data_IF_523264024963
#
_entry.id   IF_523264024963
#
_cell.length_a   1.000
_cell.length_b   1.000
_cell.length_c   1.000
_cell.angle_alpha   90.00
_cell.angle_beta   90.00
_cell.angle_gamma   90.00
#
_symmetry.space_group_name_H-M   'P 1'
#
loop_
_entity.id
_entity.type
_entity.pdbx_description
1 polymer ?
#
# COMPACT_ATOMS: atom_id res chain seq x y z
N UNK A 1 17.01 -6.17 -46.38
CA UNK A 1 17.27 -4.43 -46.26
C UNK A 1 17.00 -4.36 -44.84
N UNK A 2 17.85 -4.25 -43.75
CA UNK A 2 17.43 -3.64 -42.38
C UNK A 2 18.23 -3.78 -41.97
N UNK A 3 19.68 -2.87 -42.28
CA UNK A 3 20.95 -2.44 -41.75
C UNK A 3 20.94 -1.34 -41.33
N UNK A 4 19.87 -0.31 -42.22
CA UNK A 4 20.52 1.23 -42.21
C UNK A 4 20.43 1.95 -40.77
N UNK A 5 18.92 1.58 -40.41
CA UNK A 5 18.41 1.85 -39.17
C UNK A 5 19.25 2.44 -38.15
N UNK A 6 19.95 0.84 -37.62
CA UNK A 6 20.48 0.60 -36.61
C UNK A 6 21.73 1.61 -36.25
N UNK A 7 22.22 2.29 -37.63
CA UNK A 7 23.70 2.41 -37.69
C UNK A 7 23.70 4.35 -37.03
N UNK A 8 22.18 4.90 -37.92
CA UNK A 8 21.85 6.47 -37.72
C UNK A 8 21.75 6.82 -35.81
N UNK A 9 20.88 5.36 -35.84
CA UNK A 9 20.80 5.96 -34.01
C UNK A 9 21.56 5.75 -32.79
N UNK A 10 23.13 4.76 -33.35
CA UNK A 10 24.23 4.72 -33.25
C UNK A 10 25.22 5.76 -32.57
N UNK A 11 24.93 6.57 -34.00
CA UNK A 11 25.90 7.78 -34.03
C UNK A 11 25.20 8.73 -33.31
N UNK A 12 23.78 9.04 -32.96
CA UNK A 12 23.13 9.81 -32.50
C UNK A 12 23.37 10.02 -31.04
N UNK A 13 22.99 8.82 -30.72
CA UNK A 13 23.21 8.22 -29.52
C UNK A 13 25.18 8.68 -28.68
N UNK A 14 26.01 8.18 -29.56
CA UNK A 14 27.35 8.45 -29.76
C UNK A 14 27.52 10.00 -29.63
N UNK A 15 27.18 10.95 -30.22
CA UNK A 15 26.81 12.52 -30.60
C UNK A 15 26.85 13.04 -29.44
N UNK A 16 25.61 12.51 -28.75
CA UNK A 16 24.79 12.99 -27.86
C UNK A 16 25.76 12.79 -26.33
N UNK A 17 26.44 11.84 -26.10
CA UNK A 17 27.89 11.32 -25.01
C UNK A 17 29.12 11.88 -25.22
N UNK A 18 29.29 12.77 -26.25
CA UNK A 18 30.69 12.98 -26.72
C UNK A 18 31.17 14.18 -25.53
N UNK A 19 30.31 14.92 -24.96
CA UNK A 19 30.36 16.01 -24.21
C UNK A 19 30.50 15.27 -22.83
N UNK A 20 30.09 14.08 -22.59
CA UNK A 20 29.92 14.04 -20.84
C UNK A 20 31.21 13.83 -20.60
N UNK A 21 31.85 14.35 -19.38
CA UNK A 21 33.01 13.71 -18.67
C UNK A 21 32.51 12.13 -18.13
N UNK A 22 33.83 11.48 -18.56
CA UNK A 22 34.05 10.21 -18.50
C UNK A 22 33.24 9.46 -16.82
N UNK A 23 31.86 9.47 -16.66
CA UNK A 23 31.32 8.24 -15.80
C UNK A 23 32.10 7.76 -15.42
N UNK A 24 32.65 7.25 -14.65
CA UNK A 24 33.49 5.92 -14.26
C UNK A 24 33.13 5.03 -14.25
N UNK A 25 31.90 4.43 -14.68
CA UNK A 25 31.10 3.03 -14.63
C UNK A 25 31.69 3.07 -15.99
N UNK A 26 32.43 1.65 -15.85
CA UNK A 26 32.65 0.44 -16.89
C UNK A 26 31.44 -0.03 -17.40
N UNK A 27 30.87 0.50 -18.89
CA UNK A 27 29.75 0.02 -19.46
C UNK A 27 30.02 -1.32 -19.59
N UNK A 28 30.82 -2.13 -19.71
CA UNK A 28 30.85 -3.29 -19.93
C UNK A 28 30.60 -4.41 -18.81
N UNK A 29 31.33 -4.02 -17.85
CA UNK A 29 30.92 -4.16 -16.26
C UNK A 29 29.68 -4.09 -16.26
N UNK A 30 28.82 -2.93 -16.33
CA UNK A 30 27.43 -3.16 -16.22
C UNK A 30 26.54 -3.80 -17.25
N UNK A 31 26.57 -4.34 -18.38
CA UNK A 31 26.17 -5.29 -18.99
C UNK A 31 26.77 -6.40 -19.00
N UNK A 32 28.01 -7.26 -18.40
CA UNK A 32 27.72 -8.40 -17.88
C UNK A 32 27.41 -8.74 -16.94
N UNK A 33 26.73 -8.13 -15.67
CA UNK A 33 26.25 -8.15 -14.58
C UNK A 33 24.82 -8.16 -14.76
N UNK A 34 24.37 -7.13 -15.69
CA UNK A 34 23.12 -7.46 -16.45
C UNK A 34 22.87 -8.94 -16.83
N UNK A 35 23.83 -9.26 -17.37
CA UNK A 35 23.74 -10.53 -18.40
C UNK A 35 23.73 -11.92 -17.39
N UNK A 36 24.49 -11.36 -16.40
CA UNK A 36 24.69 -12.83 -15.02
C UNK A 36 23.06 -12.50 -14.61
N UNK A 37 22.78 -11.75 -14.47
CA UNK A 37 21.29 -11.22 -13.53
C UNK A 37 20.33 -12.14 -13.82
N UNK A 38 20.30 -12.08 -15.27
CA UNK A 38 19.14 -12.42 -16.21
C UNK A 38 18.88 -13.71 -16.48
N UNK A 39 20.28 -14.66 -16.73
CA UNK A 39 20.30 -15.73 -16.66
C UNK A 39 20.26 -16.55 -15.17
N UNK A 40 20.06 -15.90 -13.87
CA UNK A 40 19.94 -16.42 -12.80
C UNK A 40 18.78 -16.08 -13.08
N UNK A 41 18.01 -15.17 -13.29
CA UNK A 41 15.98 -15.70 -13.31
C UNK A 41 15.74 -16.59 -14.11
N UNK A 42 16.43 -17.01 -15.13
CA UNK A 42 15.69 -17.80 -16.29
C UNK A 42 15.96 -19.40 -15.18
N UNK A 43 17.04 -19.32 -14.74
CA UNK A 43 17.19 -20.52 -14.50
C UNK A 43 16.36 -21.63 -12.75
N UNK A 44 15.47 -20.28 -12.29
CA UNK A 44 15.03 -20.22 -11.14
C UNK A 44 13.56 -20.69 -11.60
N UNK A 45 13.13 -20.56 -12.79
CA UNK A 45 11.72 -20.78 -13.39
C UNK A 45 11.15 -21.85 -13.40
N UNK A 46 12.25 -23.03 -13.67
CA UNK A 46 11.86 -24.44 -14.11
C UNK A 46 11.94 -25.08 -13.38
N UNK A 47 12.30 -25.09 -12.32
CA UNK A 47 12.04 -25.67 -10.71
C UNK A 47 10.90 -26.22 -10.01
N UNK A 48 9.65 -25.12 -10.40
CA UNK A 48 8.84 -25.33 -9.71
C UNK A 48 7.55 -25.79 -10.95
N UNK A 49 7.35 -26.47 -11.39
CA UNK A 49 6.70 -26.92 -12.23
C UNK A 49 6.27 -28.46 -12.36
N UNK A 50 7.26 -29.68 -10.92
CA UNK A 50 7.03 -30.72 -11.16
C UNK A 50 6.73 -31.39 -9.98
N UNK A 51 5.64 -31.08 -8.86
CA UNK A 51 5.26 -32.13 -8.52
C UNK A 51 3.87 -32.26 -7.83
N UNK A 52 3.06 -32.90 -7.85
CA UNK A 52 1.92 -32.91 -7.15
C UNK A 52 0.36 -32.85 -8.11
N UNK A 53 0.19 -34.03 -8.70
CA UNK A 53 -0.89 -34.41 -8.74
C UNK A 53 -1.72 -35.72 -8.30
N UNK A 54 -2.66 -34.96 -7.45
CA UNK A 54 -3.42 -36.00 -6.40
C UNK A 54 -4.73 -35.95 -7.16
N UNK A 55 -5.52 -36.66 -7.76
CA UNK A 55 -6.79 -36.97 -8.14
C UNK A 55 -7.87 -37.52 -6.94
N UNK A 56 -9.41 -36.59 -6.65
CA UNK A 56 -10.17 -36.73 -5.71
C UNK A 56 -11.13 -37.00 -6.80
N UNK A 57 -12.12 -37.91 -6.55
CA UNK A 57 -13.15 -38.77 -6.80
C UNK A 57 -14.46 -38.24 -6.47
N UNK A 58 -15.41 -37.99 -7.45
CA UNK A 58 -16.88 -38.25 -6.46
C UNK A 58 -17.43 -37.18 -5.38
N UNK A 59 -19.02 -36.87 -6.04
CA UNK A 59 -20.21 -37.55 -5.83
C UNK A 59 -20.77 -36.52 -6.43
N UNK A 60 -22.02 -36.53 -8.22
CA UNK A 60 -23.07 -35.68 -8.26
C UNK A 60 -24.26 -36.75 -7.67
N UNK A 61 -24.83 -35.08 -7.32
CA UNK A 61 -26.60 -35.77 -6.54
C UNK A 61 -26.91 -34.86 -7.67
N UNK A 62 -27.87 -35.22 -8.24
CA UNK A 62 -29.39 -34.93 -9.17
C UNK A 62 -30.29 -34.63 -8.89
N UNK A 63 -30.88 -33.83 -8.37
CA UNK A 63 -31.85 -33.13 -7.92
C UNK A 63 -32.84 -32.64 -8.90
N UNK A 64 -34.35 -33.57 -9.31
CA UNK A 64 -35.25 -33.28 -9.61
C UNK A 64 -36.18 -32.50 -9.53
N UNK A 65 -36.68 -31.38 -10.59
CA UNK A 65 -37.72 -30.30 -10.84
C UNK A 65 -39.06 -30.85 -10.10
N UNK A 66 -39.94 -29.89 -9.48
CA UNK A 66 -41.52 -29.54 -9.06
C UNK A 66 -42.35 -28.15 -9.50
N UNK A 67 -43.12 -28.16 -10.20
CA UNK A 67 -43.55 -26.76 -10.72
C UNK A 67 -44.81 -27.08 -9.74
N UNK A 68 -45.15 -25.46 -9.41
CA UNK A 68 -45.49 -24.74 -8.09
C UNK A 68 -46.84 -24.26 -9.27
N UNK A 69 -47.88 -24.81 -9.04
CA UNK A 69 -48.85 -24.36 -9.50
C UNK A 69 -49.69 -22.71 -8.83
N UNK A 70 -49.88 -21.59 -9.78
CA UNK A 70 -50.54 -20.83 -9.87
C UNK A 70 -52.29 -20.61 -9.03
N UNK A 71 -52.49 -19.81 -8.42
CA UNK A 71 -54.30 -19.55 -8.42
C UNK A 71 -54.52 -18.39 -8.74
N UNK A 72 -56.03 -18.07 -8.84
CA UNK A 72 -56.10 -16.94 -9.70
C UNK A 72 -56.65 -16.03 -8.85
N UNK A 73 -57.02 -14.81 -9.73
CA UNK A 73 -57.49 -13.51 -9.34
C UNK A 73 -58.64 -13.43 -8.79
N UNK A 74 -58.55 -12.16 -7.56
CA UNK A 74 -59.18 -11.35 -7.20
C UNK A 74 -59.40 -10.03 -7.23
N UNK A 75 -60.85 -9.62 -7.53
CA UNK A 75 -61.11 -8.34 -8.09
C UNK A 75 -61.24 -7.17 -6.57
N UNK A 76 -60.60 -6.05 -6.74
CA UNK A 76 -61.72 -5.01 -6.02
C UNK A 76 -60.81 -4.35 -4.66
N UNK A 77 -60.79 -3.73 -4.13
CA UNK A 77 -61.02 -2.52 -3.38
C UNK A 77 -59.91 -1.27 -2.82
N UNK A 78 -60.29 0.22 -3.63
CA UNK A 78 -59.31 1.20 -3.43
C UNK A 78 -59.64 1.99 -2.49
N UNK A 79 -58.46 2.03 -1.23
CA UNK A 79 -58.69 2.61 -0.30
C UNK A 79 -57.13 3.63 -0.20
N UNK A 80 -57.29 4.65 -0.38
CA UNK A 80 -55.64 5.42 0.02
C UNK A 80 -54.98 5.39 1.61
N UNK A 81 -54.05 4.20 1.60
CA UNK A 81 -52.87 4.23 2.78
C UNK A 81 -52.43 5.40 2.25
N UNK A 82 -51.98 6.30 2.81
CA UNK A 82 -50.61 6.84 3.09
C UNK A 82 -49.19 5.88 3.50
N UNK A 83 -48.74 5.01 2.39
CA UNK A 83 -47.78 4.36 3.12
C UNK A 83 -46.22 4.83 2.90
N UNK A 84 -45.95 4.82 4.56
CA UNK A 84 -44.74 5.50 4.77
C UNK A 84 -43.67 3.73 4.17
N UNK A 85 -43.57 4.37 2.80
CA UNK A 85 -42.70 3.22 2.09
C UNK A 85 -41.10 2.83 3.31
N UNK A 86 -41.03 2.42 4.13
CA UNK A 86 -39.47 2.41 4.88
C UNK A 86 -39.54 0.82 4.33
N UNK A 87 -38.61 1.08 3.16
CA UNK A 87 -37.63 0.22 2.49
C UNK A 87 -36.59 -0.29 3.29
N UNK A 88 -37.00 -1.24 3.74
CA UNK A 88 -35.36 -1.88 4.50
C UNK A 88 -34.35 -1.44 3.89
N UNK A 89 -33.58 -0.90 4.77
CA UNK A 89 -31.91 -0.97 4.21
C UNK A 89 -31.23 -1.83 3.29
N UNK A 90 -30.60 -2.22 2.51
CA UNK A 90 -29.97 -3.05 2.06
C UNK A 90 -28.67 -3.82 2.71
N UNK A 91 -28.79 -4.94 3.50
CA UNK A 91 -28.06 -5.16 4.49
C UNK A 91 -26.58 -5.14 3.70
N UNK A 92 -25.39 -4.22 4.81
CA UNK A 92 -24.41 -4.00 3.96
C UNK A 92 -23.53 -5.06 4.30
N UNK A 93 -21.95 -5.06 3.74
CA UNK A 93 -21.21 -6.17 3.60
C UNK A 93 -19.62 -6.03 4.30
N UNK A 94 -18.85 -6.67 4.56
CA UNK A 94 -17.78 -7.24 4.60
C UNK A 94 -16.98 -7.63 3.72
N UNK A 95 -15.84 -7.53 3.38
CA UNK A 95 -15.11 -8.41 2.19
C UNK A 95 -14.57 -8.99 3.14
N UNK A 96 -14.05 -10.93 2.82
CA UNK A 96 -13.58 -11.93 2.89
C UNK A 96 -11.99 -11.20 2.83
N UNK A 97 -10.52 -11.10 3.31
CA UNK A 97 -9.61 -10.57 2.97
C UNK A 97 -9.12 -10.81 1.94
N UNK A 98 -8.66 -9.43 0.62
CA UNK A 98 -8.28 -9.86 -0.11
C UNK A 98 -6.52 -10.21 -0.63
N UNK A 99 -6.44 -11.19 -0.59
CA UNK A 99 -4.93 -11.89 -1.12
C UNK A 99 -4.80 -10.83 -2.59
N UNK A 100 -4.02 -9.91 -2.21
CA UNK A 100 -4.17 -8.69 -4.12
C UNK A 100 -3.69 -7.49 -4.15
N UNK A 101 -3.13 -6.68 -2.57
CA UNK A 101 -2.60 -5.96 -2.95
C UNK A 101 -2.83 -4.39 -1.60
N UNK A 102 -3.49 -5.15 -0.71
CA UNK A 102 -3.65 -4.38 0.91
C UNK A 102 -3.30 -5.28 1.60
N UNK A 103 -2.16 -4.68 2.32
CA UNK A 103 -1.54 -5.41 3.80
C UNK A 103 -2.69 -6.58 4.59
N UNK A 104 -2.02 -7.55 4.68
CA UNK A 104 -2.89 -8.47 5.60
C UNK A 104 -3.32 -8.12 6.85
N UNK A 105 -3.92 -7.74 7.10
CA UNK A 105 -5.09 -7.33 8.09
C UNK A 105 -6.03 -7.98 8.63
N UNK A 106 -5.88 -8.35 9.91
CA UNK A 106 -7.53 -9.30 10.28
C UNK A 106 -8.47 -9.47 10.50
N UNK A 107 -9.29 -10.88 10.43
CA UNK A 107 -10.90 -10.10 10.46
C UNK A 107 -11.08 -9.01 10.98
N UNK A 108 -11.78 -7.92 10.40
CA UNK A 108 -12.18 -6.91 10.51
C UNK A 108 -13.90 -7.22 10.90
N UNK A 109 -14.32 -7.31 12.00
CA UNK A 109 -15.35 -7.12 12.28
C UNK A 109 -15.95 -6.05 12.19
N UNK A 110 -16.92 -5.01 11.15
CA UNK A 110 -17.60 -4.32 11.05
C UNK A 110 -18.24 -3.43 12.05
N UNK A 111 -18.29 -2.83 12.59
CA UNK A 111 -19.18 -1.93 13.49
C UNK A 111 -21.02 -2.18 12.34
N UNK A 112 -21.90 -1.81 13.55
CA UNK A 112 -22.91 -1.56 12.84
C UNK A 112 -23.12 -0.52 12.00
N UNK A 113 -22.46 0.64 12.64
CA UNK A 113 -22.66 2.03 11.48
C UNK A 113 -21.66 1.66 10.30
N UNK A 114 -20.59 0.86 10.17
CA UNK A 114 -19.74 1.08 9.18
C UNK A 114 -20.55 -0.27 7.73
N UNK A 115 -21.37 -0.92 8.50
CA UNK A 115 -22.51 -1.72 7.73
C UNK A 115 -23.63 -1.25 7.17
N UNK A 116 -24.28 -0.37 8.12
CA UNK A 116 -25.22 0.75 7.48
C UNK A 116 -24.93 1.50 6.44
N UNK A 117 -23.20 2.16 6.22
CA UNK A 117 -22.31 3.01 5.22
C UNK A 117 -22.62 2.33 4.38
N UNK A 118 -21.80 1.10 4.63
CA UNK A 118 -21.33 -0.10 3.26
C UNK A 118 -23.09 -0.19 2.37
N UNK A 119 -23.70 -0.06 3.00
CA UNK A 119 -25.03 -0.41 2.36
C UNK A 119 -26.06 0.97 1.71
N UNK A 120 -25.39 2.21 2.24
CA UNK A 120 -25.66 3.61 1.89
C UNK A 120 -24.82 4.14 0.69
N UNK A 121 -23.95 3.58 1.20
CA UNK A 121 -22.39 3.60 -0.01
C UNK A 121 -23.05 2.85 -1.33
N UNK A 122 -23.50 2.21 -1.61
CA UNK A 122 -23.54 0.97 -2.62
C UNK A 122 -25.29 1.30 -3.48
N UNK A 123 -25.98 1.77 -3.06
CA UNK A 123 -27.45 2.51 -2.94
C UNK A 123 -27.00 3.40 -3.64
N UNK A 124 -26.19 4.35 -3.34
CA UNK A 124 -25.78 5.81 -3.59
C UNK A 124 -24.91 5.84 -5.04
N UNK A 125 -24.04 4.54 -5.46
CA UNK A 125 -23.31 4.76 -6.53
C UNK A 125 -24.40 4.12 -7.67
N UNK A 126 -24.86 3.06 -7.16
CA UNK A 126 -26.08 2.63 -8.03
C UNK A 126 -26.97 3.28 -8.89
N UNK A 127 -26.75 4.68 -8.17
CA UNK A 127 -27.72 5.86 -8.75
C UNK A 127 -26.86 6.87 -9.29
N UNK A 128 -25.95 6.96 -9.48
CA UNK A 128 -24.42 7.84 -10.21
C UNK A 128 -24.56 6.68 -11.46
N UNK A 129 -25.12 8.06 -12.57
CA UNK A 129 -24.18 7.67 -14.22
C UNK A 129 -23.14 7.86 -14.54
N UNK A 130 -22.34 6.08 -14.31
CA UNK A 130 -21.26 6.29 -15.01
C UNK A 130 -20.61 6.49 -15.99
N UNK A 131 -19.79 7.31 -16.10
CA UNK A 131 -19.49 7.93 -17.26
C UNK A 131 -18.69 7.28 -18.36
N UNK A 132 -19.13 6.49 -18.30
CA UNK A 132 -18.71 5.13 -20.01
C UNK A 132 -18.26 5.59 -21.31
N UNK A 133 -17.74 4.93 -21.90
CA UNK A 133 -17.57 5.28 -23.07
C UNK A 133 -19.05 4.50 -23.86
N UNK A 134 -19.26 4.97 -25.01
CA UNK A 134 -20.19 4.43 -26.24
C UNK A 134 -19.87 3.11 -25.11
N UNK A 135 -20.98 2.24 -25.45
CA UNK A 135 -20.89 0.81 -25.92
C UNK A 135 -20.40 -0.06 -24.97
N UNK A 136 -19.78 0.86 -23.62
CA UNK A 136 -19.44 0.16 -22.54
C UNK A 136 -20.25 -0.18 -21.28
N UNK A 137 -20.51 -1.44 -20.38
CA UNK A 137 -21.36 -1.42 -20.20
C UNK A 137 -20.50 -2.03 -18.02
N UNK A 138 -21.16 -1.87 -17.08
CA UNK A 138 -20.57 -1.46 -15.95
C UNK A 138 -21.50 -2.84 -15.32
N UNK A 139 -20.57 -3.95 -14.41
CA UNK A 139 -21.25 -4.82 -13.48
C UNK A 139 -21.54 -4.11 -12.16
N UNK A 140 -23.22 -3.78 -11.35
CA UNK A 140 -22.80 -3.02 -10.14
C UNK A 140 -21.76 -3.06 -9.20
N UNK A 141 -21.78 -1.88 -8.94
CA UNK A 141 -20.47 -1.95 -7.59
C UNK A 141 -21.37 -2.31 -6.27
N UNK A 142 -20.43 -3.11 -5.50
CA UNK A 142 -21.20 -3.52 -4.10
C UNK A 142 -19.84 -2.67 -3.16
N UNK A 143 -19.85 -1.69 -2.32
CA UNK A 143 -18.83 -1.15 -1.75
C UNK A 143 -18.93 -1.96 0.24
N UNK A 144 -18.25 -2.45 0.37
CA UNK A 144 -18.03 -3.34 1.52
C UNK A 144 -17.27 -2.71 2.51
N UNK A 145 -17.56 -2.61 3.95
CA UNK A 145 -16.27 -2.22 4.79
C UNK A 145 -15.25 -2.75 5.04
N UNK A 146 -14.41 -2.34 5.27
CA UNK A 146 -12.96 -2.68 5.29
C UNK A 146 -11.98 -2.00 6.33
N UNK A 147 -11.97 -2.49 7.72
CA UNK A 147 -11.39 -0.77 8.37
C UNK A 147 -11.52 -0.14 8.63
N UNK A 148 -12.49 0.68 8.52
CA UNK A 148 -12.69 2.58 8.64
C UNK A 148 -12.71 3.05 7.45
N UNK A 149 -12.58 2.01 6.26
CA UNK A 149 -12.93 2.09 5.26
C UNK A 149 -14.08 1.43 4.14
N UNK A 150 -14.79 1.70 2.45
CA UNK A 150 -15.19 0.60 2.03
C UNK A 150 -14.36 0.76 1.29
N UNK A 151 -14.77 -0.71 0.40
CA UNK A 151 -13.99 -0.86 -1.49
C UNK A 151 -15.02 -2.02 -1.85
N UNK A 152 -14.55 -1.91 -3.31
CA UNK A 152 -15.42 -2.75 -4.18
C UNK A 152 -15.07 -2.86 -5.61
N UNK A 153 -15.46 -3.56 -6.42
CA UNK A 153 -14.77 -3.65 -8.22
C UNK A 153 -16.22 -3.71 -8.51
N UNK A 154 -15.67 -3.13 -9.73
CA UNK A 154 -17.15 -4.00 -10.85
C UNK A 154 -15.99 -3.65 -12.15
N UNK A 155 -17.13 -4.66 -12.90
CA UNK A 155 -15.91 -5.15 -14.31
C UNK A 155 -16.64 -3.85 -15.87
N UNK A 156 -15.80 -4.06 -16.12
CA UNK A 156 -16.31 -3.08 -17.84
C UNK A 156 -16.31 -4.73 -18.74
N UNK A 157 -17.13 -4.01 -19.81
CA UNK A 157 -17.58 -4.98 -20.49
C UNK A 157 -15.98 -5.85 -21.46
N UNK A 158 -15.90 -6.89 -21.25
CA UNK A 158 -14.81 -7.64 -21.17
C UNK A 158 -14.13 -7.77 -19.78
N UNK A 159 -13.02 -8.38 -19.85
CA UNK A 159 -11.88 -8.91 -18.63
C UNK A 159 -11.75 -7.60 -17.67
N UNK A 160 -11.87 -6.39 -17.92
CA UNK A 160 -11.65 -5.37 -17.03
C UNK A 160 -11.87 -4.93 -15.56
N UNK A 161 -11.37 -4.81 -14.74
CA UNK A 161 -11.63 -4.33 -13.60
C UNK A 161 -11.58 -3.14 -13.29
N UNK A 162 -12.45 -2.69 -12.82
CA UNK A 162 -12.14 -1.00 -11.86
C UNK A 162 -12.45 -0.94 -10.44
N UNK A 163 -11.45 -0.54 -9.53
CA UNK A 163 -11.47 -1.25 -7.78
C UNK A 163 -11.92 0.36 -7.31
N UNK A 164 -12.81 0.77 -6.47
CA UNK A 164 -13.51 1.93 -5.85
C UNK A 164 -12.71 1.69 -4.59
N UNK A 165 -12.24 2.88 -4.08
CA UNK A 165 -11.94 2.62 -2.32
C UNK A 165 -12.16 4.08 -1.81
N UNK A 166 -12.93 3.69 -0.90
CA UNK A 166 -13.57 4.73 -0.02
C UNK A 166 -12.69 5.21 0.96
N UNK A 167 -12.41 6.21 1.92
CA UNK A 167 -12.51 6.31 3.46
C UNK A 167 -12.63 7.62 3.86
N UNK A 168 -13.34 7.81 5.00
CA UNK A 168 -13.38 9.43 5.89
C UNK A 168 -11.87 9.73 6.00
N UNK A 169 -12.03 10.87 5.15
CA UNK A 169 -10.37 11.34 5.74
C UNK A 169 -9.90 11.73 7.24
N UNK A 170 -8.50 11.49 7.74
CA UNK A 170 -7.92 12.39 8.07
C UNK A 170 -6.67 11.93 7.61
N UNK A 171 -6.23 13.04 6.53
CA UNK A 171 -5.03 13.00 5.89
C UNK A 171 -4.94 14.48 4.73
N UNK A 172 -3.62 14.65 5.07
CA UNK A 172 -3.56 15.82 4.10
C UNK A 172 -3.56 15.28 2.50
N UNK A 173 -4.08 16.25 1.92
CA UNK A 173 -4.00 15.79 0.02
C UNK A 173 -2.66 16.05 -0.30
N UNK A 174 -1.81 14.88 -1.01
CA UNK A 174 -0.90 14.73 -1.74
C UNK A 174 0.05 15.81 -1.88
N UNK A 175 1.04 16.59 -1.46
CA UNK A 175 1.96 17.70 -1.74
C UNK A 175 2.06 17.98 -3.38
N UNK A 176 2.04 16.41 -3.58
CA UNK A 176 1.59 16.47 -5.30
C UNK A 176 2.25 14.92 -5.84
N UNK A 177 2.64 14.69 -7.14
CA UNK A 177 3.22 13.64 -8.09
C UNK A 177 4.18 12.84 -7.20
N UNK A 178 4.21 11.69 -6.79
CA UNK A 178 5.29 10.86 -6.48
C UNK A 178 5.59 9.96 -7.77
N UNK A 179 6.40 10.08 -8.05
CA UNK A 179 7.31 8.84 -9.11
C UNK A 179 7.63 7.95 -8.73
N UNK A 180 7.65 6.54 -9.10
CA UNK A 180 7.71 5.50 -8.15
C UNK A 180 8.99 4.79 -9.32
N UNK A 181 9.27 4.84 -10.44
CA UNK A 181 9.57 4.42 -11.64
C UNK A 181 9.55 5.58 -12.48
N UNK A 182 10.55 5.92 -12.99
CA UNK A 182 10.50 6.81 -14.69
C UNK A 182 10.05 6.94 -15.62
N UNK A 183 8.91 5.75 -15.77
CA UNK A 183 7.84 5.72 -16.85
C UNK A 183 6.55 5.97 -16.14
N UNK A 184 6.17 5.97 -14.91
CA UNK A 184 5.05 6.70 -14.14
C UNK A 184 4.85 8.10 -14.21
N UNK A 185 3.60 8.00 -15.27
CA UNK A 185 2.84 9.58 -15.25
C UNK A 185 2.20 9.95 -14.11
N UNK A 186 2.31 11.24 -13.59
CA UNK A 186 1.59 11.73 -12.31
C UNK A 186 0.86 13.16 -12.61
N UNK A 187 -0.06 13.36 -13.07
CA UNK A 187 -0.97 14.66 -12.78
C UNK A 187 -1.84 15.12 -11.70
N UNK A 188 -1.92 16.01 -10.84
CA UNK A 188 -2.91 17.13 -9.79
C UNK A 188 -3.70 18.01 -10.38
N UNK A 189 -4.52 18.24 -10.30
CA UNK A 189 -5.61 19.25 -10.62
C UNK A 189 -6.13 19.54 -9.37
N UNK A 190 -6.70 21.35 -9.12
CA UNK A 190 -7.90 21.15 -8.32
C UNK A 190 -9.18 21.07 -9.32
N UNK A 191 -10.20 20.63 -8.37
CA UNK A 191 -11.85 20.52 -8.77
C UNK A 191 -12.26 21.86 -8.65
N UNK A 192 -13.45 21.81 -9.29
CA UNK A 192 -14.54 23.35 -9.45
C UNK A 192 -15.22 22.90 -8.18
N UNK A 193 -15.24 22.27 -7.38
CA UNK A 193 -15.62 22.00 -5.93
C UNK A 193 -14.43 22.26 -4.85
N UNK A 194 -13.44 22.61 -5.20
CA UNK A 194 -12.41 22.89 -4.31
C UNK A 194 -11.48 21.59 -3.51
N UNK A 195 -12.06 20.34 -3.90
CA UNK A 195 -11.22 19.06 -4.05
C UNK A 195 -10.07 18.62 -5.18
N UNK A 196 -8.94 17.98 -4.58
CA UNK A 196 -7.94 17.83 -4.98
C UNK A 196 -7.69 16.89 -5.66
N UNK A 197 -7.60 16.26 -7.10
CA UNK A 197 -7.70 15.22 -7.91
C UNK A 197 -5.69 15.03 -8.05
N UNK A 198 -5.76 13.80 -8.19
CA UNK A 198 -4.16 13.40 -8.35
C UNK A 198 -4.57 12.08 -9.35
N UNK A 199 -3.82 12.04 -10.50
CA UNK A 199 -4.33 10.47 -11.54
C UNK A 199 -2.87 10.09 -11.58
N UNK A 200 -2.68 9.05 -11.60
CA UNK A 200 -1.06 8.38 -11.43
C UNK A 200 -0.98 7.30 -12.69
N UNK A 201 -0.15 6.84 -13.68
CA UNK A 201 -0.43 6.28 -14.55
C UNK A 201 0.80 5.16 -14.73
N UNK A 202 1.20 3.87 -14.30
CA UNK A 202 1.64 3.44 -14.05
C UNK A 202 1.78 2.23 -15.15
N UNK A 203 2.91 2.60 -16.22
CA UNK A 203 2.88 1.27 -17.28
C UNK A 203 3.26 0.24 -16.82
N UNK A 204 2.71 -1.22 -17.25
CA UNK A 204 3.75 -1.97 -16.90
C UNK A 204 3.91 -3.38 -17.83
N UNK A 205 4.72 -3.87 -18.13
CA UNK A 205 4.67 -4.81 -19.12
C UNK A 205 3.61 -5.57 -19.54
N UNK A 206 2.76 -6.27 -18.38
CA UNK A 206 1.40 -6.99 -18.68
C UNK A 206 0.43 -6.02 -18.95
N UNK A 207 -0.25 -4.98 -18.21
CA UNK A 207 -0.73 -4.11 -17.84
C UNK A 207 -0.52 -2.71 -17.06
N UNK A 208 -1.34 -1.78 -17.72
CA UNK A 208 -1.59 -0.54 -17.36
C UNK A 208 -2.10 -0.43 -16.14
N UNK A 209 -1.29 0.33 -15.28
CA UNK A 209 -2.25 0.46 -14.19
C UNK A 209 -2.61 2.26 -14.05
N UNK A 210 -3.74 2.35 -13.47
CA UNK A 210 -4.46 4.08 -13.55
C UNK A 210 -4.91 3.94 -12.29
N UNK A 211 -4.70 4.88 -11.48
CA UNK A 211 -5.36 5.28 -10.23
C UNK A 211 -5.73 6.82 -10.68
N UNK A 212 -6.68 7.41 -9.90
CA UNK A 212 -7.14 8.73 -9.73
C UNK A 212 -7.82 8.72 -8.48
N UNK A 213 -7.19 9.75 -7.49
CA UNK A 213 -7.17 9.92 -6.00
C UNK A 213 -7.48 10.76 -6.41
N UNK A 214 -8.58 11.07 -5.62
CA UNK A 214 -10.01 12.23 -4.66
C UNK A 214 -9.78 12.70 -3.75
N UNK A 215 -9.24 13.99 -2.99
CA UNK A 215 -9.49 14.28 -1.92
C UNK A 215 -10.45 16.00 -1.78
N UNK A 216 -11.46 14.95 -1.17
CA UNK A 216 -12.93 16.17 -1.07
C UNK A 216 -12.65 16.80 0.02
N UNK A 217 -13.19 18.55 -0.79
CA UNK A 217 -13.28 19.54 0.61
C UNK A 217 -14.63 18.75 1.12
N UNK A 218 -15.07 18.32 1.21
CA UNK A 218 -16.01 17.57 2.39
C UNK A 218 -15.20 16.58 3.39
N UNK A 219 -13.75 16.26 3.33
CA UNK A 219 -13.21 15.26 3.71
C UNK A 219 -13.49 13.77 3.48
N UNK A 220 -13.81 13.84 2.14
CA UNK A 220 -13.43 12.21 2.24
C UNK A 220 -12.60 12.08 1.28
N UNK A 221 -11.73 10.98 1.36
CA UNK A 221 -11.36 10.51 0.33
C UNK A 221 -11.62 9.20 -0.94
N UNK A 222 -11.46 9.27 -2.17
CA UNK A 222 -11.78 8.51 -2.69
C UNK A 222 -10.68 7.72 -3.82
N UNK A 223 -10.38 6.73 -3.93
CA UNK A 223 -9.48 6.22 -5.25
C UNK A 223 -10.10 5.15 -5.69
N UNK A 224 -9.95 5.49 -7.40
CA UNK A 224 -10.32 4.60 -8.52
C UNK A 224 -9.56 4.47 -8.85
N UNK A 225 -9.43 2.99 -9.42
CA UNK A 225 -8.14 2.41 -9.85
C UNK A 225 -8.94 1.53 -11.15
N UNK A 226 -8.15 1.33 -12.33
CA UNK A 226 -8.78 0.46 -13.22
C UNK A 226 -7.23 -0.42 -13.51
N UNK A 227 -7.73 -1.41 -13.64
CA UNK A 227 -6.90 -2.15 -14.26
C UNK A 227 -7.20 -2.88 -15.48
N UNK A 228 -6.00 -2.31 -16.47
CA UNK A 228 -5.93 -2.76 -18.07
C UNK A 228 -6.32 -4.45 -18.26
N UNK A 229 -7.09 -5.14 -17.26
CA UNK A 229 -7.05 -6.42 -17.32
C UNK A 229 -5.77 -7.41 -17.72
N UNK A 230 -5.56 -8.72 -17.71
CA UNK A 230 -4.47 -9.52 -18.17
C UNK A 230 -3.98 -9.22 -19.50
N UNK A 231 -2.90 -9.04 -19.55
CA UNK A 231 -1.98 -8.95 -20.56
C UNK A 231 -2.88 -7.74 -21.87
N UNK A 232 -3.58 -6.81 -21.24
CA UNK A 232 -4.03 -5.55 -21.95
C UNK A 232 -3.18 -4.30 -21.40
N UNK A 233 -2.57 -3.69 -22.29
CA UNK A 233 -1.96 -2.24 -21.57
C UNK A 233 -3.12 -1.06 -22.12
N UNK A 234 -4.32 -1.10 -22.68
CA UNK A 234 -5.14 -0.49 -23.32
C UNK A 234 -5.98 -0.33 -22.16
N UNK A 235 -6.26 1.41 -21.92
CA UNK A 235 -7.81 1.63 -21.21
C UNK A 235 -8.96 1.59 -21.65
N UNK A 236 -9.92 1.64 -20.61
CA UNK A 236 -11.49 2.01 -21.06
C UNK A 236 -11.54 3.40 -20.54
N UNK A 237 -11.08 3.79 -19.63
CA UNK A 237 -11.05 5.14 -18.56
C UNK A 237 -10.31 5.76 -18.90
N UNK A 238 -10.63 6.92 -19.07
CA UNK A 238 -9.66 7.93 -19.48
C UNK A 238 -9.36 8.48 -18.05
N UNK A 239 -8.26 9.56 -18.02
CA UNK A 239 -8.12 10.23 -16.83
C UNK A 239 -9.36 10.84 -15.91
N UNK A 240 -10.31 11.75 -17.06
CA UNK A 240 -11.70 12.64 -16.60
C UNK A 240 -12.11 12.01 -16.33
N UNK A 241 -12.82 10.36 -16.69
CA UNK A 241 -14.07 9.39 -16.59
C UNK A 241 -13.11 8.98 -15.14
N UNK A 242 -12.46 8.48 -14.69
CA UNK A 242 -11.64 8.38 -13.25
C UNK A 242 -11.91 8.89 -12.64
N UNK A 243 -11.57 10.54 -12.88
CA UNK A 243 -11.61 11.81 -11.78
C UNK A 243 -13.08 11.87 -11.17
N UNK A 244 -13.67 12.14 -12.81
CA UNK A 244 -15.31 11.97 -12.47
C UNK A 244 -16.00 11.01 -11.96
N UNK A 245 -15.61 9.85 -11.04
CA UNK A 245 -16.06 8.44 -10.62
C UNK A 245 -15.55 8.73 -9.13
N UNK A 246 -14.39 9.20 -9.19
CA UNK A 246 -13.32 9.33 -7.33
C UNK A 246 -14.23 10.83 -6.74
N UNK A 247 -14.68 11.74 -7.69
CA UNK A 247 -15.72 12.88 -7.34
C UNK A 247 -16.85 12.76 -7.27
N UNK A 248 -17.49 12.04 -7.45
CA UNK A 248 -19.09 11.56 -7.42
C UNK A 248 -19.65 11.65 -6.10
N UNK A 249 -20.28 13.24 -5.92
CA UNK A 249 -21.32 13.66 -4.49
C UNK A 249 -21.77 12.41 -3.84
N UNK A 250 -22.11 11.35 -4.51
CA UNK A 250 -22.43 10.01 -3.47
C UNK A 250 -21.66 9.28 -3.02
N UNK A 251 -20.23 8.83 -3.13
CA UNK A 251 -19.52 8.43 -2.32
C UNK A 251 -18.89 9.21 -0.98
N UNK A 252 -19.16 10.48 -0.66
CA UNK A 252 -19.56 11.15 0.33
C UNK A 252 -19.43 10.03 1.69
N UNK A 253 -18.75 10.06 2.36
CA UNK A 253 -18.53 9.34 3.96
C UNK A 253 -19.68 9.91 4.58
N UNK A 254 -20.68 9.28 5.60
CA UNK A 254 -21.31 9.82 6.15
C UNK A 254 -20.68 9.83 8.34
N UNK A 255 -20.49 8.66 8.03
CA UNK A 255 -19.70 8.17 9.36
C UNK A 255 -18.39 8.66 9.93
N UNK A 256 -18.69 9.64 10.79
CA UNK A 256 -17.66 10.29 11.48
C UNK A 256 -16.69 8.76 11.93
N UNK A 257 -15.37 8.85 11.00
CA UNK A 257 -14.64 7.60 11.66
C UNK A 257 -13.86 8.40 12.85
N UNK A 258 -13.92 7.73 14.15
CA UNK A 258 -12.29 8.13 14.70
C UNK A 258 -11.79 9.15 14.22
N UNK A 259 -10.95 9.91 14.54
CA UNK A 259 -9.53 10.57 14.32
C UNK A 259 -8.64 10.18 13.18
N UNK A 260 -9.00 9.86 12.05
CA UNK A 260 -8.10 9.20 11.38
C UNK A 260 -6.45 10.41 11.36
N UNK A 261 -5.65 9.46 11.63
CA UNK A 261 -3.81 10.12 11.70
C UNK A 261 -3.75 11.00 10.49
N UNK A 262 -3.06 11.80 10.50
CA UNK A 262 -2.86 12.05 9.08
C UNK A 262 -2.10 11.40 8.45
N UNK A 263 -2.66 11.28 7.04
CA UNK A 263 -1.48 10.55 6.13
C UNK A 263 -0.29 10.99 5.89
N UNK A 264 0.95 10.05 5.73
CA UNK A 264 2.18 10.38 6.16
C UNK A 264 2.96 11.20 5.14
N UNK A 265 3.50 12.45 5.40
CA UNK A 265 3.38 13.18 4.32
C UNK A 265 5.15 13.72 4.54
N UNK A 266 5.54 14.37 3.37
CA UNK A 266 7.45 14.34 3.22
C UNK A 266 7.87 15.08 4.51
N UNK A 267 6.75 16.70 4.73
CA UNK A 267 6.98 17.63 5.57
C UNK A 267 7.31 16.73 6.84
N UNK A 268 6.70 16.09 7.36
CA UNK A 268 6.30 15.38 8.95
C UNK A 268 7.21 14.37 8.98
N UNK A 269 7.91 13.73 7.64
CA UNK A 269 9.13 12.71 7.62
C UNK A 269 10.43 13.77 7.89
N UNK A 270 10.47 15.25 7.56
CA UNK A 270 11.17 15.87 7.51
C UNK A 270 11.82 16.11 9.57
N UNK A 271 10.16 16.72 9.71
CA UNK A 271 10.29 16.66 11.10
C UNK A 271 11.26 16.17 12.10
N UNK A 272 10.52 14.46 11.18
CA UNK A 272 10.85 13.29 12.45
C UNK A 272 12.20 13.12 12.32
N UNK A 273 12.81 13.37 11.21
CA UNK A 273 14.56 12.89 10.84
C UNK A 273 14.98 13.80 11.89
N UNK A 274 14.73 14.95 11.96
CA UNK A 274 15.33 16.31 13.28
C UNK A 274 15.47 15.45 14.55
N UNK A 275 14.14 14.49 15.06
CA UNK A 275 14.14 14.55 16.27
C UNK A 275 15.01 13.04 16.47
N UNK A 276 15.04 12.33 15.52
CA UNK A 276 15.52 11.07 15.44
C UNK A 276 17.10 11.10 15.29
N UNK A 277 17.61 12.00 14.88
CA UNK A 277 19.57 12.35 14.99
C UNK A 277 19.89 13.19 16.40
N UNK A 278 18.90 13.53 17.06
CA UNK A 278 19.56 14.27 18.53
C UNK A 278 19.61 13.09 19.32
N UNK A 279 19.23 11.87 18.97
CA UNK A 279 19.57 10.66 19.94
C UNK A 279 20.40 9.42 20.20
N UNK A 280 21.18 9.76 18.32
CA UNK A 280 22.16 8.91 18.43
C UNK A 280 23.39 9.14 19.30
N UNK A 281 23.52 8.01 20.02
CA UNK A 281 24.91 8.06 20.95
C UNK A 281 26.14 8.42 19.89
N UNK A 282 27.04 9.41 20.99
CA UNK A 282 28.23 10.13 20.78
C UNK A 282 29.05 8.95 20.50
N UNK A 283 30.16 9.81 19.34
CA UNK A 283 30.74 8.35 18.62
C UNK A 283 30.56 7.83 17.88
N UNK A 284 29.47 7.96 17.59
CA UNK A 284 28.88 6.98 16.36
C UNK A 284 28.47 8.36 14.86
N UNK A 285 29.27 7.61 13.92
CA UNK A 285 29.11 8.75 12.70
C UNK A 285 27.79 7.76 12.05
N UNK A 286 27.08 8.55 11.26
CA UNK A 286 25.87 8.53 10.57
C UNK A 286 26.12 8.63 8.99
N UNK A 287 26.03 7.72 8.33
CA UNK A 287 26.52 7.08 7.03
C UNK A 287 24.99 6.64 6.05
N UNK A 288 25.14 7.09 5.18
CA UNK A 288 24.14 6.79 4.22
C UNK A 288 23.94 5.31 3.87
N UNK A 289 23.30 4.94 3.31
CA UNK A 289 23.04 3.36 2.39
C UNK A 289 22.58 3.87 0.74
N UNK A 290 22.98 2.71 0.27
CA UNK A 290 22.78 2.81 -0.80
C UNK A 290 21.24 2.76 -1.41
N UNK A 291 20.53 2.52 -0.69
CA UNK A 291 19.12 2.50 -0.95
C UNK A 291 18.20 4.41 0.01
N UNK A 292 19.14 4.33 1.06
CA UNK A 292 18.39 5.91 2.14
C UNK A 292 19.05 6.65 2.44
N UNK A 293 18.84 7.95 1.96
CA UNK A 293 19.38 9.17 2.70
C UNK A 293 19.28 8.92 4.18
N UNK A 294 20.78 8.96 5.04
CA UNK A 294 21.01 8.76 6.45
C UNK A 294 20.69 9.52 7.43
N UNK A 295 19.42 8.56 7.91
CA UNK A 295 18.74 8.98 9.06
C UNK A 295 17.31 9.81 8.62
N UNK A 296 17.36 10.35 7.34
CA UNK A 296 15.88 10.77 7.07
C UNK A 296 14.70 9.66 6.91
N UNK A 297 13.61 10.10 7.62
CA UNK A 297 12.42 9.42 7.50
C UNK A 297 11.91 9.70 6.12
N UNK A 298 11.24 8.86 5.68
CA UNK A 298 10.45 8.92 4.62
C UNK A 298 8.90 8.08 4.48
N UNK A 299 8.43 8.61 3.36
CA UNK A 299 7.13 7.95 3.28
C UNK A 299 7.38 6.47 2.45
N UNK A 300 6.95 5.33 3.40
CA UNK A 300 7.08 4.29 2.50
C UNK A 300 6.07 3.15 3.89
N UNK A 301 5.16 2.57 2.29
CA UNK A 301 4.04 1.64 2.88
C UNK A 301 3.13 2.07 3.91
N UNK A 302 2.54 3.05 3.64
CA UNK A 302 1.38 3.85 4.59
C UNK A 302 2.29 3.88 6.14
N UNK A 303 3.95 4.73 5.97
CA UNK A 303 4.14 4.78 7.44
C UNK A 303 5.47 5.75 6.97
N UNK A 304 6.36 5.68 7.67
CA UNK A 304 7.92 6.47 7.92
C UNK A 304 8.64 5.74 8.03
N UNK A 305 9.75 5.48 8.00
CA UNK A 305 10.74 4.82 7.65
C UNK A 305 12.49 5.81 7.45
N UNK A 306 12.66 5.53 8.77
CA UNK A 306 14.57 5.90 8.47
C UNK A 306 15.51 4.92 8.37
N UNK A 307 16.42 5.22 7.97
CA UNK A 307 17.82 4.09 7.60
C UNK A 307 18.60 4.50 7.79
N UNK A 308 19.86 4.03 8.22
CA UNK A 308 21.44 4.51 8.82
C UNK A 308 22.53 3.32 8.51
N UNK A 309 23.55 3.76 8.03
CA UNK A 309 24.76 3.22 8.48
C UNK A 309 25.32 3.84 9.93
N UNK A 310 25.74 2.97 11.10
CA UNK A 310 26.02 3.54 11.91
C UNK A 310 27.55 3.14 11.96
N UNK A 311 29.00 4.23 12.26
CA UNK A 311 30.11 3.43 12.01
C UNK A 311 30.95 4.23 13.34
N UNK A 312 31.82 3.46 14.01
CA UNK A 312 32.79 3.58 14.95
C UNK A 312 34.04 3.54 14.65
N UNK A 313 34.79 3.24 15.69
CA UNK A 313 35.86 2.06 15.71
C UNK A 313 35.85 0.44 15.48
N UNK A 314 34.67 0.41 16.20
CA UNK A 314 34.46 -1.23 16.24
C UNK A 314 34.28 -1.73 15.28
N UNK A 315 33.83 -0.81 13.89
CA UNK A 315 32.89 -1.08 12.90
C UNK A 315 31.55 -0.56 12.10
N UNK A 316 31.09 -1.11 11.53
CA UNK A 316 29.81 -0.69 10.88
C UNK A 316 28.55 -1.45 10.83
N UNK A 317 27.49 -1.03 11.69
CA UNK A 317 26.39 -1.97 11.58
C UNK A 317 24.97 -0.84 11.38
N UNK A 318 24.12 -1.16 11.24
CA UNK A 318 22.66 -0.26 10.92
C UNK A 318 21.84 -0.41 11.74
N UNK A 319 21.26 1.20 10.98
CA UNK A 319 19.75 1.10 12.35
C UNK A 319 18.32 1.39 11.58
N UNK A 320 17.53 0.63 11.82
CA UNK A 320 16.18 1.00 11.20
C UNK A 320 15.12 1.43 12.15
N UNK A 321 14.29 2.68 12.12
CA UNK A 321 13.20 3.06 12.66
C UNK A 321 11.86 3.23 11.41
N UNK A 322 10.74 2.34 12.04
CA UNK A 322 9.69 2.22 11.35
C UNK A 322 8.53 2.46 12.34
N UNK A 323 7.74 4.02 11.73
CA UNK A 323 6.35 4.09 12.30
C UNK A 323 5.47 4.11 11.44
N UNK A 324 4.60 2.90 11.95
CA UNK A 324 2.80 2.35 11.10
C UNK A 324 2.14 3.41 11.72
N UNK A 325 0.76 3.19 11.10
CA UNK A 325 -0.36 3.58 11.68
C UNK A 325 -0.76 3.57 13.24
N UNK A 326 -1.21 4.78 14.25
CA UNK A 326 -1.89 3.94 14.90
C UNK A 326 -3.12 2.89 14.63
N UNK A 327 -2.51 2.10 15.54
CA UNK A 327 -3.18 0.25 15.63
C UNK A 327 -4.03 -0.32 16.90
N UNK A 328 -4.89 -1.42 16.77
CA UNK A 328 -5.72 -1.76 17.70
C UNK A 328 -4.39 -2.85 18.16
N UNK A 329 -4.41 -3.31 19.52
CA UNK A 329 -3.61 -4.26 19.94
C UNK A 329 -2.48 -4.12 20.89
N UNK A 330 -2.26 -5.11 21.71
CA UNK A 330 -1.35 -4.78 23.10
C UNK A 330 0.34 -4.68 22.28
N UNK A 331 1.08 -4.60 22.35
CA UNK A 331 2.50 -4.89 22.91
C UNK A 331 3.03 -6.31 23.00
N UNK A 332 3.13 -7.44 22.47
CA UNK A 332 3.33 -9.01 22.98
C UNK A 332 4.52 -9.58 22.15
N UNK A 333 4.84 -10.72 23.03
CA UNK A 333 6.33 -11.01 22.06
C UNK A 333 5.99 -12.44 21.50
N UNK A 334 4.39 -12.66 21.21
CA UNK A 334 4.02 -13.66 19.88
C UNK A 334 4.55 -15.17 20.30
N UNK A 335 4.80 -15.11 21.87
CA UNK A 335 5.28 -16.79 21.67
C UNK A 335 6.73 -16.68 21.61
N UNK A 336 7.07 -16.07 20.85
CA UNK A 336 8.73 -16.29 21.11
C UNK A 336 9.35 -16.34 22.00
N UNK A 337 10.21 -17.46 21.89
CA UNK A 337 11.36 -17.34 22.97
C UNK A 337 12.42 -16.49 23.01
N UNK A 338 12.81 -15.84 21.76
CA UNK A 338 13.76 -14.60 21.73
C UNK A 338 13.61 -13.44 22.16
N UNK A 339 12.36 -13.48 22.50
CA UNK A 339 11.33 -12.05 23.23
C UNK A 339 10.72 -11.98 24.44
N UNK A 340 11.25 -10.93 24.63
CA UNK A 340 10.71 -10.33 25.95
C UNK A 340 10.44 -8.57 25.79
N UNK A 341 9.15 -9.06 27.12
CA UNK A 341 8.79 -7.72 27.36
C UNK A 341 10.04 -6.69 28.22
N UNK A 342 10.11 -4.96 27.33
CA UNK A 342 10.76 -4.43 28.25
C UNK A 342 9.76 -3.17 28.88
N UNK A 343 9.76 -2.51 30.11
CA UNK A 343 8.96 -1.88 30.65
C UNK A 343 9.26 -0.31 30.04
N UNK A 344 8.53 0.40 29.51
CA UNK A 344 8.81 1.68 29.43
C UNK A 344 7.96 2.74 30.64
N UNK A 345 8.60 3.90 30.42
CA UNK A 345 7.75 5.26 30.75
C UNK A 345 6.24 5.35 30.72
N UNK A 346 5.67 5.66 31.77
CA UNK A 346 4.20 5.59 31.85
C UNK A 346 3.54 4.09 31.91
N UNK A 347 4.04 2.85 32.28
CA UNK A 347 3.64 1.14 32.28
C UNK A 347 3.73 0.96 30.96
N UNK A 348 3.70 1.78 30.07
CA UNK A 348 3.93 0.93 28.58
C UNK A 348 4.87 -0.15 28.38
N UNK A 349 4.68 -1.32 27.71
CA UNK A 349 5.48 -1.98 27.59
C UNK A 349 5.85 -2.10 25.77
N UNK A 350 7.33 -2.48 25.56
CA UNK A 350 7.94 -3.06 24.16
C UNK A 350 8.29 -3.95 24.32
N UNK A 351 8.44 -4.61 22.79
CA UNK A 351 8.25 -6.58 22.48
C UNK A 351 10.18 -6.34 22.28
N UNK A 352 10.92 -6.79 22.96
CA UNK A 352 12.60 -6.48 22.67
C UNK A 352 13.08 -8.38 22.17
N UNK A 353 12.98 -8.20 20.59
CA UNK A 353 13.91 -9.28 20.40
C UNK A 353 15.32 -9.68 20.02
N UNK A 354 16.05 -10.17 20.49
CA UNK A 354 17.51 -10.41 19.98
C UNK A 354 17.70 -12.05 18.98
N UNK A 355 17.95 -11.70 18.52
CA UNK A 355 18.35 -12.34 17.13
C UNK A 355 19.80 -12.76 17.00
N UNK A 356 20.32 -14.00 16.89
CA UNK A 356 22.22 -14.19 16.90
C UNK A 356 22.01 -15.69 15.63
N UNK A 357 22.58 -15.51 14.54
CA UNK A 357 22.77 -16.62 13.72
C UNK A 357 24.11 -15.71 12.54
N UNK A 358 24.48 -17.02 12.68
CA UNK A 358 26.15 -16.47 11.80
C UNK A 358 27.00 -15.57 12.20
N UNK A 359 26.80 -15.11 13.55
CA UNK A 359 27.58 -14.10 13.96
C UNK A 359 26.92 -12.88 13.81
N UNK A 360 25.88 -12.92 12.91
CA UNK A 360 24.50 -11.95 12.88
C UNK A 360 24.32 -11.53 14.36
N UNK A 361 24.11 -10.12 14.95
CA UNK A 361 23.30 -9.90 15.77
C UNK A 361 22.51 -9.16 15.42
N UNK A 362 21.30 -9.25 15.58
CA UNK A 362 20.02 -8.41 15.83
C UNK A 362 19.01 -7.94 16.55
N UNK A 363 19.22 -6.76 17.33
CA UNK A 363 18.07 -6.20 17.91
C UNK A 363 17.01 -5.48 17.36
N UNK A 364 15.63 -5.97 17.58
CA UNK A 364 14.26 -5.32 17.57
C UNK A 364 13.27 -5.29 18.46
N UNK A 365 13.24 -4.04 18.68
CA UNK A 365 12.14 -3.37 19.39
C UNK A 365 11.15 -2.71 19.12
N UNK A 366 9.74 -3.50 19.44
CA UNK A 366 8.34 -2.87 19.15
C UNK A 366 7.79 -2.31 19.85
N UNK A 367 7.29 -1.61 19.51
CA UNK A 367 6.44 -0.62 20.80
C UNK A 367 5.08 0.14 20.43
N UNK A 368 4.55 0.68 21.33
CA UNK A 368 3.25 1.75 21.01
C UNK A 368 3.60 3.12 21.69
N UNK A 369 3.58 3.99 21.04
CA UNK A 369 3.45 5.24 21.75
C UNK A 369 2.25 5.82 22.52
N UNK A 370 2.14 7.02 23.26
CA UNK A 370 1.08 7.25 23.53
C UNK A 370 -0.23 7.64 22.94
N UNK A 371 0.03 7.70 21.96
CA UNK A 371 -1.00 8.11 20.48
C UNK A 371 -1.63 6.97 19.65
N UNK A 372 -0.72 5.79 20.07
CA UNK A 372 -1.05 4.41 19.64
C UNK A 372 -0.07 3.67 18.31
N UNK A 373 0.43 5.11 17.95
CA UNK A 373 1.69 4.81 16.63
C UNK A 373 2.29 3.51 17.19
N UNK A 374 2.45 2.60 16.51
CA UNK A 374 3.40 1.47 16.54
C UNK A 374 4.68 1.73 15.86
N UNK A 375 5.79 1.56 16.88
CA UNK A 375 7.42 1.84 16.79
C UNK A 375 7.98 0.80 16.25
N UNK A 376 8.62 0.61 15.33
CA UNK A 376 9.39 -0.54 15.00
C UNK A 376 11.32 -0.19 15.28
N UNK A 377 11.78 -0.12 16.24
CA UNK A 377 13.53 0.23 16.25
C UNK A 377 14.13 -1.23 16.08
N UNK A 378 15.14 -1.68 14.25
CA UNK A 378 15.86 -2.55 14.62
C UNK A 378 17.48 -1.99 14.45
N UNK A 379 18.67 -2.58 14.35
CA UNK A 379 19.67 -2.45 14.92
C UNK A 379 20.69 -4.25 14.47
N UNK A 380 21.85 -3.90 13.50
CA UNK A 380 22.73 -5.12 13.44
C UNK A 380 24.07 -4.68 13.30
N UNK A 381 24.55 -5.37 13.70
CA UNK A 381 26.18 -5.30 13.44
C UNK A 381 26.39 -5.72 12.35
N UNK A 382 25.87 -6.08 10.95
CA UNK A 382 26.40 -6.38 9.56
C UNK A 382 26.00 -4.32 8.90
N UNK A 383 26.74 -3.95 7.88
CA UNK A 383 26.74 -2.53 7.27
C UNK A 383 25.27 -3.27 6.67
N UNK A 384 24.57 -2.27 5.95
CA UNK A 384 23.88 -2.03 4.49
C UNK A 384 24.39 -2.01 3.63
N UNK A 385 25.28 -2.06 2.91
CA UNK A 385 25.61 -2.12 1.57
C UNK A 385 24.82 -2.19 0.46
N UNK A 386 23.53 -2.61 0.24
CA UNK A 386 22.91 -2.34 -0.66
C UNK A 386 22.58 -4.13 -0.97
N UNK A 387 23.42 -5.10 -0.72
CA UNK A 387 23.77 -6.16 -1.36
C UNK A 387 23.38 -7.65 0.15
N UNK A 388 23.35 -8.40 -0.28
CA UNK A 388 23.41 -9.88 0.66
C UNK A 388 24.67 -10.16 1.37
N UNK A 389 25.28 -8.67 1.71
CA UNK A 389 26.52 -8.80 2.75
C UNK A 389 26.06 -9.15 3.96
N UNK A 390 25.99 -10.76 4.11
CA UNK A 390 25.85 -10.71 5.87
C UNK A 390 26.76 -11.04 6.91
N UNK A 391 28.14 -10.49 6.39
CA UNK A 391 29.06 -10.85 6.82
C UNK A 391 29.29 -9.47 7.88
N UNK A 392 29.20 -9.66 9.61
CA UNK A 392 29.55 -8.85 10.69
C UNK A 392 30.83 -7.96 10.58
N UNK A 393 30.64 -6.51 10.74
CA UNK A 393 31.89 -5.94 10.52
C UNK A 393 32.25 -5.54 11.73
N UNK A 394 31.16 -5.63 13.17
CA UNK A 394 31.59 -5.15 13.99
C UNK A 394 30.93 -6.21 15.23
N UNK A 395 31.21 -6.41 15.95
CA UNK A 395 31.44 -7.86 17.34
C UNK A 395 29.55 -7.44 17.43
N UNK A 396 29.51 -6.78 18.08
CA UNK A 396 28.05 -6.27 18.77
C UNK A 396 27.56 -5.24 17.53
N UNK A 397 25.99 -4.98 17.99
CA UNK A 397 25.18 -3.78 17.19
C UNK A 397 25.50 -2.42 17.49
N UNK A 398 25.66 -1.19 16.71
CA UNK A 398 25.71 0.16 16.94
C UNK A 398 25.16 0.45 17.92
N UNK A 399 23.60 0.37 18.29
CA UNK A 399 22.90 0.11 19.38
C UNK A 399 22.85 -0.73 20.65
N UNK A 400 22.38 -0.36 21.84
CA UNK A 400 22.43 -0.94 22.62
C UNK A 400 20.44 -1.35 22.88
N UNK A 401 20.13 -1.77 24.06
CA UNK A 401 18.73 -2.25 24.30
C UNK A 401 18.36 -0.31 24.80
N UNK A 402 18.86 0.27 25.62
CA UNK A 402 18.88 1.61 26.18
C UNK A 402 18.70 2.36 25.08
N UNK A 403 19.40 2.17 24.22
CA UNK A 403 19.34 3.06 23.07
C UNK A 403 18.16 2.84 22.28
N UNK A 404 17.64 1.60 22.12
CA UNK A 404 16.25 1.17 21.15
C UNK A 404 14.94 1.80 22.06
N UNK A 405 15.63 1.44 23.52
CA UNK A 405 14.72 2.00 24.28
C UNK A 405 14.16 3.82 24.39
N UNK A 406 15.35 4.46 24.34
CA UNK A 406 15.74 6.49 24.27
C UNK A 406 15.00 6.51 23.13
N UNK A 407 15.11 5.75 21.74
CA UNK A 407 13.99 5.68 20.60
C UNK A 407 13.03 6.03 20.32
N UNK A 408 12.19 4.77 21.26
CA UNK A 408 10.83 4.50 21.43
C UNK A 408 10.57 5.70 22.05
N UNK A 409 10.75 6.21 23.03
CA UNK A 409 10.50 7.03 24.23
C UNK A 409 10.20 8.39 23.82
N UNK A 410 10.65 8.71 22.59
CA UNK A 410 10.72 10.05 22.28
C UNK A 410 9.44 10.44 21.83
N UNK A 411 9.08 11.81 22.49
CA UNK A 411 7.39 12.23 22.80
C UNK A 411 7.42 12.89 21.45
N UNK A 412 8.20 12.97 20.20
CA UNK A 412 7.51 13.19 19.08
C UNK A 412 7.84 12.68 17.82
N UNK A 413 8.40 10.93 18.05
CA UNK A 413 8.44 10.32 17.69
C UNK A 413 7.21 9.39 17.58
N UNK A 414 6.19 10.32 16.62
CA UNK A 414 4.86 9.70 16.17
C UNK A 414 4.50 9.91 14.99
N UNK A 415 3.23 9.38 14.47
CA UNK A 415 2.22 9.33 13.42
C UNK A 415 2.25 10.75 12.67
#
# INVERSE_FOLDING_TARGET
>A
MGGLVSDEVRDMIRSALADEPALGLEFEQVVEDGRKRRARRRLGALTAAAVGVVAVVAVAVSGTFAPTSAPPAGMLSTSPTTVTSSVAATPGCVTESMTGGFPDLPRGTATPAELAESGRLTEAFRQFPLPLPAGVEATPLRLCAIDGSWGGDFRLTGDRSVFVYVRPLGGQPPAGCVLYTPETRCSAKVLPDGSTARVTVEPGAEATLVSADVWRADGTYVRVTETGGRGSVTRVLDDDQLTAIAAAPQLKVQVAGGPVPPAPSDQRAAQLGSVLAAVIPPGLKVERTPADEALMFRVRQGGYRALANLTDSAGTGWVMVNLEKPGAGEVDCGGRATCRLVDLSGGRKAALDTVVEGGVTRLSLNAKAADGTWISVQTSNVADTGGASDAPTRPNPPLAEADLVRIAELPHLHW
#
